data_IF_573033894710
#
_entry.id   IF_573033894710
#
_cell.length_a   1.000
_cell.length_b   1.000
_cell.length_c   1.000
_cell.angle_alpha   90.00
_cell.angle_beta   90.00
_cell.angle_gamma   90.00
#
_symmetry.space_group_name_H-M   'P 1'
#
loop_
_entity.id
_entity.type
_entity.pdbx_description
1 polymer ?
#
# COMPACT_ATOMS: atom_id res chain seq x y z
N UNK A 1 -21.72 -15.69 28.61
CA UNK A 1 -21.83 -16.78 27.72
C UNK A 1 -20.99 -17.81 28.63
N UNK A 2 -20.80 -19.11 28.68
CA UNK A 2 -20.35 -20.20 29.08
C UNK A 2 -18.80 -20.02 29.53
N UNK A 3 -18.28 -20.32 30.49
CA UNK A 3 -16.54 -19.94 30.93
C UNK A 3 -15.71 -20.89 29.87
N UNK A 4 -16.17 -22.36 29.46
CA UNK A 4 -15.33 -23.06 28.74
C UNK A 4 -15.60 -22.73 27.15
N UNK A 5 -16.22 -21.59 26.72
CA UNK A 5 -16.65 -21.77 25.60
C UNK A 5 -15.50 -20.20 25.09
N UNK A 6 -15.78 -19.68 25.75
CA UNK A 6 -14.60 -18.24 25.81
C UNK A 6 -13.54 -19.06 25.99
N UNK A 7 -12.67 -19.87 26.72
CA UNK A 7 -11.60 -20.84 26.43
C UNK A 7 -11.25 -21.27 25.14
N UNK A 8 -12.12 -21.89 24.67
CA UNK A 8 -12.16 -22.33 23.03
C UNK A 8 -12.24 -21.17 22.28
N UNK A 9 -12.89 -20.39 22.32
CA UNK A 9 -12.67 -19.48 21.21
C UNK A 9 -11.41 -18.78 21.23
N UNK A 10 -10.74 -18.66 22.67
CA UNK A 10 -9.49 -17.71 22.64
C UNK A 10 -8.58 -18.27 21.81
N UNK A 11 -8.58 -19.52 22.46
CA UNK A 11 -7.88 -20.50 21.95
C UNK A 11 -7.80 -20.41 20.21
N UNK A 12 -9.12 -21.04 19.40
CA UNK A 12 -8.96 -20.84 18.09
C UNK A 12 -8.58 -19.02 17.57
N UNK A 13 -8.87 -18.36 17.94
CA UNK A 13 -8.88 -16.73 18.27
C UNK A 13 -6.52 -16.67 17.61
N UNK A 14 -6.20 -16.84 19.05
CA UNK A 14 -5.08 -17.35 18.92
C UNK A 14 -4.13 -17.90 17.89
N UNK A 15 -4.66 -19.29 17.70
CA UNK A 15 -4.09 -20.38 16.77
C UNK A 15 -4.02 -19.59 15.31
N UNK A 16 -5.09 -18.38 15.50
CA UNK A 16 -5.26 -18.50 13.74
C UNK A 16 -6.17 -18.88 13.20
N UNK A 17 -7.62 -19.45 13.96
CA UNK A 17 -8.32 -20.81 13.66
C UNK A 17 -9.23 -20.42 13.35
N UNK A 18 -9.81 -19.16 13.90
CA UNK A 18 -11.21 -18.65 14.20
C UNK A 18 -11.68 -18.23 13.06
N UNK A 19 -13.41 -18.49 13.23
CA UNK A 19 -14.48 -17.73 12.21
C UNK A 19 -14.31 -16.35 12.24
N UNK A 20 -14.94 -15.78 11.36
CA UNK A 20 -15.35 -14.23 11.64
C UNK A 20 -16.39 -14.17 12.49
N UNK A 21 -17.38 -15.08 12.12
CA UNK A 21 -18.82 -15.17 13.18
C UNK A 21 -18.47 -14.99 14.73
N UNK A 22 -17.32 -16.09 14.56
CA UNK A 22 -16.84 -16.37 16.26
C UNK A 22 -16.27 -15.70 16.99
N UNK A 23 -15.34 -14.95 16.21
CA UNK A 23 -14.57 -13.64 16.64
C UNK A 23 -15.48 -12.41 16.66
N UNK A 24 -16.72 -12.00 16.15
CA UNK A 24 -17.58 -11.06 16.08
C UNK A 24 -18.22 -11.62 18.02
N UNK A 25 -18.77 -12.51 18.00
CA UNK A 25 -19.13 -13.10 19.24
C UNK A 25 -18.53 -13.02 20.19
N UNK A 26 -16.93 -13.42 20.04
CA UNK A 26 -15.66 -12.85 20.94
C UNK A 26 -15.72 -11.88 21.64
N UNK A 27 -15.29 -10.58 20.56
CA UNK A 27 -15.56 -9.62 20.45
C UNK A 27 -16.94 -8.82 21.49
N UNK A 28 -18.39 -8.85 20.84
CA UNK A 28 -19.06 -9.12 21.80
C UNK A 28 -19.13 -9.61 23.30
N UNK A 29 -18.64 -9.95 23.67
CA UNK A 29 -18.21 -11.05 25.34
C UNK A 29 -17.41 -9.82 25.64
N UNK A 30 -16.55 -9.46 25.25
CA UNK A 30 -15.52 -8.56 25.60
C UNK A 30 -15.51 -6.74 25.64
N UNK A 31 -17.03 -6.52 25.20
CA UNK A 31 -17.32 -5.37 24.82
C UNK A 31 -18.39 -5.43 25.82
N UNK A 32 -18.95 -6.32 26.63
CA UNK A 32 -19.87 -6.32 27.56
C UNK A 32 -19.53 -6.07 29.02
N UNK A 33 -20.16 -5.87 29.94
CA UNK A 33 -19.68 -5.40 31.40
C UNK A 33 -19.58 -6.33 32.22
N UNK A 34 -20.45 -7.63 31.53
CA UNK A 34 -20.43 -9.09 32.37
C UNK A 34 -19.18 -9.81 32.07
N UNK A 35 -17.78 -9.57 32.03
CA UNK A 35 -16.67 -10.58 31.97
C UNK A 35 -16.19 -11.21 32.85
N UNK A 36 -15.92 -12.67 32.85
CA UNK A 36 -15.18 -12.97 34.26
C UNK A 36 -13.99 -13.02 34.64
N UNK A 37 -13.61 -12.65 35.63
CA UNK A 37 -12.18 -11.90 36.35
C UNK A 37 -10.83 -12.25 35.76
N UNK A 38 -10.93 -14.10 35.26
CA UNK A 38 -9.86 -14.62 34.39
C UNK A 38 -9.46 -14.20 32.94
N UNK A 39 -10.89 -13.25 32.75
CA UNK A 39 -10.23 -13.10 31.13
C UNK A 39 -10.28 -11.33 31.36
N UNK A 40 -10.24 -10.45 32.20
CA UNK A 40 -10.68 -9.32 32.45
C UNK A 40 -9.22 -8.99 31.33
N UNK A 41 -7.64 -9.84 31.60
CA UNK A 41 -7.13 -9.21 31.17
C UNK A 41 -6.80 -9.09 29.72
N UNK A 42 -7.77 -10.00 28.77
CA UNK A 42 -7.88 -9.70 27.22
C UNK A 42 -9.17 -8.81 26.99
N UNK A 43 -9.78 -7.63 27.86
CA UNK A 43 -10.47 -7.10 27.13
C UNK A 43 -10.01 -5.75 26.47
N UNK A 44 -8.51 -5.25 26.73
CA UNK A 44 -8.24 -4.25 25.89
C UNK A 44 -7.67 -4.59 24.63
N UNK A 45 -7.37 -5.91 24.34
CA UNK A 45 -7.32 -6.40 22.86
C UNK A 45 -8.45 -6.29 22.42
N UNK A 46 -9.91 -6.29 22.67
CA UNK A 46 -11.43 -6.47 22.09
C UNK A 46 -11.79 -5.45 21.93
N UNK A 47 -11.41 -4.50 22.86
CA UNK A 47 -12.14 -3.05 23.15
C UNK A 47 -11.20 -1.59 22.59
N UNK A 48 -10.16 -2.16 21.96
CA UNK A 48 -9.04 -0.70 21.16
C UNK A 48 -9.53 -0.52 20.22
N UNK A 49 -10.50 -0.74 19.26
CA UNK A 49 -11.46 -0.85 18.09
C UNK A 49 -12.34 -0.38 18.17
N UNK A 50 -13.04 -0.30 18.99
CA UNK A 50 -14.60 -0.02 19.88
C UNK A 50 -15.06 1.41 19.49
N UNK A 51 -14.02 2.17 20.19
CA UNK A 51 -14.28 3.81 19.63
C UNK A 51 -13.79 4.06 18.81
N UNK A 52 -12.88 4.25 18.08
CA UNK A 52 -12.89 4.14 17.01
C UNK A 52 -13.99 3.65 15.42
N UNK A 53 -14.45 2.65 15.64
CA UNK A 53 -15.48 2.21 14.74
C UNK A 53 -16.65 3.46 14.81
N UNK A 54 -16.97 4.41 16.13
CA UNK A 54 -18.10 5.26 15.82
C UNK A 54 -17.48 6.32 15.00
N UNK A 55 -16.20 6.66 15.28
CA UNK A 55 -16.04 7.87 14.35
C UNK A 55 -16.22 7.67 12.91
N UNK A 56 -15.73 6.30 12.47
CA UNK A 56 -15.89 5.76 11.34
C UNK A 56 -17.48 6.19 10.34
N UNK A 57 -18.65 5.86 11.18
CA UNK A 57 -19.99 5.69 10.60
C UNK A 57 -20.26 6.71 10.97
N UNK A 58 -19.93 7.99 11.51
CA UNK A 58 -20.11 9.66 11.26
C UNK A 58 -19.75 9.91 9.80
N UNK A 59 -18.85 9.12 8.85
CA UNK A 59 -18.25 9.34 8.00
C UNK A 59 -19.15 8.52 6.76
N UNK A 60 -19.84 7.56 7.59
CA UNK A 60 -21.39 7.30 6.67
C UNK A 60 -21.49 7.89 5.47
N UNK A 61 -20.67 8.27 4.23
CA UNK A 61 -21.24 9.18 3.21
C UNK A 61 -22.42 8.06 2.97
N UNK A 62 -23.55 9.33 2.85
CA UNK A 62 -25.05 9.01 2.62
C UNK A 62 -25.41 9.00 0.69
N UNK A 63 -25.02 8.11 0.36
CA UNK A 63 -24.72 7.27 -1.10
C UNK A 63 -26.66 7.87 -1.41
N UNK A 64 -26.16 8.88 -2.09
CA UNK A 64 -27.37 9.62 -2.59
C UNK A 64 -27.77 8.73 -3.40
N UNK A 65 -28.79 7.86 -3.72
CA UNK A 65 -29.32 7.18 -4.32
C UNK A 65 -30.12 7.63 -5.43
N UNK A 66 -29.52 8.99 -6.40
CA UNK A 66 -29.89 9.37 -7.35
C UNK A 66 -30.01 8.33 -8.44
N UNK A 67 -31.52 8.25 -8.64
CA UNK A 67 -32.07 7.67 -9.51
C UNK A 67 -31.67 8.41 -11.12
N UNK A 68 -31.01 7.71 -11.65
CA UNK A 68 -30.10 8.06 -12.96
C UNK A 68 -31.53 8.52 -13.73
N UNK A 69 -32.04 9.63 -14.22
CA UNK A 69 -32.88 9.72 -15.17
C UNK A 69 -32.13 9.56 -16.04
N UNK A 70 -32.06 8.77 -17.20
CA UNK A 70 -31.71 8.15 -18.19
C UNK A 70 -32.34 9.36 -19.06
N UNK A 71 -31.68 10.42 -18.62
CA UNK A 71 -31.66 11.81 -20.12
C UNK A 71 -31.65 11.49 -21.53
N UNK A 72 -32.48 11.37 -22.58
CA UNK A 72 -31.53 11.22 -23.80
C UNK A 72 -31.11 12.54 -24.13
N UNK A 73 -30.83 12.89 -24.17
CA UNK A 73 -29.10 13.78 -24.03
C UNK A 73 -27.93 12.92 -24.42
N UNK A 74 -27.65 12.03 -24.03
CA UNK A 74 -26.70 11.27 -23.94
C UNK A 74 -26.30 10.67 -25.56
N UNK A 75 -27.84 10.34 -26.18
CA UNK A 75 -27.87 10.02 -27.51
C UNK A 75 -27.68 11.19 -28.47
N UNK A 76 -28.24 12.46 -28.27
CA UNK A 76 -27.48 13.39 -29.19
C UNK A 76 -26.27 13.76 -28.94
N UNK A 77 -25.24 13.80 -27.85
CA UNK A 77 -24.64 14.01 -27.69
C UNK A 77 -23.49 13.21 -28.28
N UNK A 78 -23.85 11.79 -28.57
CA UNK A 78 -23.09 10.92 -29.30
C UNK A 78 -23.26 11.08 -30.51
N UNK A 79 -24.43 11.59 -31.09
CA UNK A 79 -24.53 11.77 -32.90
C UNK A 79 -23.79 13.00 -33.26
N UNK A 80 -23.94 14.20 -32.70
CA UNK A 80 -22.93 15.17 -32.63
C UNK A 80 -21.33 15.13 -32.36
N UNK A 81 -21.05 13.74 -31.57
CA UNK A 81 -19.36 13.36 -31.22
C UNK A 81 -18.97 13.32 -32.66
N UNK A 82 -19.93 12.09 -32.79
CA UNK A 82 -19.83 11.03 -34.17
C UNK A 82 -19.78 11.82 -35.58
N UNK A 83 -20.73 12.83 -35.31
CA UNK A 83 -20.64 13.11 -36.83
C UNK A 83 -18.99 14.70 -36.43
N UNK A 84 -18.57 15.19 -35.79
CA UNK A 84 -17.78 15.86 -35.50
C UNK A 84 -15.86 14.80 -35.55
N UNK A 85 -16.36 13.46 -35.41
CA UNK A 85 -15.25 12.99 -35.41
C UNK A 85 -14.88 12.70 -36.94
N UNK A 86 -16.13 12.21 -37.86
CA UNK A 86 -16.08 12.17 -38.90
C UNK A 86 -15.37 13.46 -39.65
N UNK A 87 -16.16 14.30 -39.57
CA UNK A 87 -15.96 15.40 -40.37
C UNK A 87 -14.59 16.04 -40.16
N UNK A 88 -13.78 15.80 -38.70
CA UNK A 88 -12.67 16.75 -38.47
C UNK A 88 -11.68 15.50 -38.58
N UNK A 89 -11.54 14.53 -38.99
CA UNK A 89 -10.21 13.75 -39.89
C UNK A 89 -8.50 14.17 -40.01
N UNK A 90 -7.84 14.77 -39.06
CA UNK A 90 -7.26 15.72 -39.22
C UNK A 90 -6.19 15.52 -37.58
N UNK A 91 -6.70 14.47 -37.09
CA UNK A 91 -6.14 13.79 -35.17
C UNK A 91 -5.13 12.99 -35.50
N UNK A 92 -3.90 13.63 -36.04
CA UNK A 92 -2.36 12.89 -35.73
C UNK A 92 -1.60 14.04 -35.27
N UNK A 93 -2.58 14.49 -34.55
CA UNK A 93 -0.88 15.50 -34.13
C UNK A 93 -0.49 15.35 -32.50
N UNK A 94 0.76 15.07 -32.56
CA UNK A 94 1.21 14.42 -31.54
C UNK A 94 1.08 16.23 -31.03
N UNK A 95 0.89 16.46 -29.15
CA UNK A 95 0.94 17.38 -28.90
C UNK A 95 2.04 17.02 -27.40
N UNK A 96 3.02 18.43 -27.32
CA UNK A 96 3.40 18.20 -26.19
C UNK A 96 3.57 19.61 -25.55
N UNK A 97 3.54 20.08 -24.23
CA UNK A 97 2.93 21.12 -23.54
C UNK A 97 4.45 21.30 -22.87
N UNK A 98 5.03 22.52 -22.50
CA UNK A 98 6.16 22.41 -22.40
C UNK A 98 5.85 23.82 -21.66
N UNK A 99 5.70 24.44 -20.07
CA UNK A 99 5.83 25.65 -19.76
C UNK A 99 4.48 26.45 -19.73
N UNK A 100 3.42 25.71 -20.67
CA UNK A 100 2.17 26.15 -20.67
C UNK A 100 2.05 26.31 -22.27
N UNK A 101 2.65 26.54 -23.05
CA UNK A 101 3.30 26.44 -24.38
C UNK A 101 2.55 25.52 -25.49
N UNK A 102 2.10 25.90 -26.36
CA UNK A 102 1.77 24.12 -27.09
C UNK A 102 2.81 24.25 -28.52
N UNK A 103 3.82 23.16 -28.29
CA UNK A 103 4.82 23.52 -29.43
C UNK A 103 4.09 23.04 -30.55
N UNK A 104 4.16 23.39 -31.67
CA UNK A 104 3.53 23.33 -32.66
C UNK A 104 4.52 21.91 -33.67
N UNK A 105 5.80 21.97 -33.36
CA UNK A 105 6.37 21.61 -34.15
C UNK A 105 6.69 19.95 -33.41
N UNK A 106 6.24 19.10 -34.54
CA UNK A 106 6.22 17.37 -33.99
C UNK A 106 7.85 17.16 -33.92
N UNK A 107 8.80 17.32 -34.94
CA UNK A 107 9.79 16.87 -34.42
C UNK A 107 10.70 17.48 -33.40
N UNK A 108 10.04 18.67 -32.63
CA UNK A 108 10.59 19.03 -31.37
C UNK A 108 10.07 18.06 -30.35
N UNK A 109 8.71 17.97 -30.40
CA UNK A 109 8.22 17.39 -29.55
C UNK A 109 8.82 15.99 -29.39
N UNK A 110 8.73 14.99 -30.39
CA UNK A 110 9.41 13.72 -30.21
C UNK A 110 10.59 13.86 -29.49
N UNK A 111 12.08 14.57 -29.75
CA UNK A 111 13.08 14.79 -29.44
C UNK A 111 12.80 14.94 -27.51
N UNK A 112 12.28 15.68 -27.29
CA UNK A 112 11.68 15.51 -25.73
C UNK A 112 11.39 14.59 -25.35
N UNK A 113 9.89 13.89 -25.67
CA UNK A 113 9.86 12.62 -25.38
C UNK A 113 10.87 11.71 -25.19
N UNK A 114 12.41 11.27 -26.25
CA UNK A 114 13.23 10.48 -26.47
C UNK A 114 13.92 10.79 -25.32
N UNK A 115 14.34 12.09 -25.26
CA UNK A 115 15.12 12.32 -24.45
C UNK A 115 14.41 12.55 -22.97
N UNK A 116 13.28 12.25 -22.39
CA UNK A 116 12.82 11.89 -21.24
C UNK A 116 12.59 10.80 -20.65
N UNK A 117 12.67 9.96 -22.22
CA UNK A 117 12.97 8.21 -22.00
C UNK A 117 14.13 7.58 -21.86
N UNK A 118 14.93 7.80 -22.53
CA UNK A 118 16.50 7.84 -22.25
C UNK A 118 17.00 7.50 -20.98
N UNK A 119 16.60 9.28 -20.02
CA UNK A 119 16.77 9.13 -18.62
C UNK A 119 15.94 8.43 -17.80
N UNK A 120 14.59 7.64 -18.01
CA UNK A 120 14.23 6.84 -17.28
C UNK A 120 14.97 5.55 -17.88
N UNK A 121 15.46 4.97 -18.70
CA UNK A 121 16.27 4.06 -18.92
C UNK A 121 17.74 3.77 -17.71
N UNK A 122 18.49 5.03 -17.83
CA UNK A 122 19.33 5.58 -16.59
C UNK A 122 19.02 5.30 -15.63
N UNK A 123 17.62 5.91 -15.16
CA UNK A 123 17.53 5.76 -14.13
C UNK A 123 17.27 4.86 -13.24
N UNK A 124 16.36 3.91 -13.72
CA UNK A 124 16.05 1.80 -13.91
C UNK A 124 17.60 1.24 -13.66
N UNK A 125 18.36 1.53 -14.57
CA UNK A 125 19.86 1.18 -14.18
C UNK A 125 20.57 1.47 -13.11
N UNK A 126 20.06 2.46 -12.62
CA UNK A 126 21.04 2.75 -11.18
C UNK A 126 20.32 2.20 -10.16
N UNK A 127 18.85 2.52 -9.94
CA UNK A 127 17.81 1.47 -9.38
C UNK A 127 18.15 -0.06 -9.00
N UNK A 128 18.07 -0.93 -10.45
CA UNK A 128 18.12 -2.35 -9.88
C UNK A 128 19.71 -2.75 -9.45
N UNK A 129 20.90 -1.47 -10.13
CA UNK A 129 21.89 -2.23 -9.02
C UNK A 129 21.92 -1.60 -7.83
N UNK A 130 21.49 -0.59 -7.14
CA UNK A 130 20.83 -0.31 -5.76
C UNK A 130 20.17 -1.77 -5.23
N UNK A 131 19.21 -2.12 -5.68
CA UNK A 131 18.67 -3.13 -5.24
C UNK A 131 19.25 -4.70 -5.31
N UNK A 132 19.97 -4.62 -6.46
CA UNK A 132 21.19 -5.96 -6.49
C UNK A 132 22.05 -5.81 -5.36
N UNK A 133 22.78 -4.79 -5.05
CA UNK A 133 23.65 -4.11 -3.94
C UNK A 133 23.09 -4.45 -2.52
N UNK A 134 21.78 -4.37 -2.09
CA UNK A 134 20.89 -4.19 -1.13
C UNK A 134 20.23 -5.80 -0.95
N UNK A 135 20.23 -6.75 -2.10
CA UNK A 135 19.93 -8.15 -2.01
C UNK A 135 21.04 -9.06 -1.79
N UNK A 136 22.56 -8.70 -1.98
CA UNK A 136 23.84 -9.23 -1.77
C UNK A 136 24.18 -8.86 -0.54
N UNK A 137 23.52 -7.79 0.91
CA UNK A 137 23.46 -7.42 2.16
C UNK A 137 23.07 -8.63 2.60
N UNK A 138 23.11 -9.86 2.20
CA UNK A 138 22.90 -11.16 3.10
C UNK A 138 23.82 -11.17 4.15
N UNK A 139 25.10 -10.72 3.65
CA UNK A 139 26.03 -10.71 4.72
C UNK A 139 25.94 -10.51 5.75
N UNK A 140 25.10 -9.23 6.19
CA UNK A 140 25.15 -8.48 7.07
C UNK A 140 24.29 -9.22 7.90
N UNK A 141 22.84 -10.16 7.43
CA UNK A 141 22.36 -10.36 8.54
C UNK A 141 23.07 -11.95 8.82
N UNK A 142 24.11 -12.45 8.19
CA UNK A 142 24.68 -13.52 8.86
C UNK A 142 25.65 -13.10 10.14
N UNK A 143 25.76 -11.82 10.02
CA UNK A 143 27.08 -11.70 10.90
C UNK A 143 26.05 -10.34 12.24
N UNK A 144 24.73 -10.10 11.94
CA UNK A 144 24.24 -9.14 12.88
C UNK A 144 23.47 -9.86 14.44
N UNK A 145 23.54 -11.23 14.06
CA UNK A 145 22.62 -11.90 15.39
C UNK A 145 23.36 -12.02 16.39
N UNK A 146 24.35 -11.58 16.87
CA UNK A 146 25.56 -12.09 18.21
C UNK A 146 25.44 -10.64 18.61
N UNK A 147 24.55 -10.42 19.41
CA UNK A 147 24.57 -9.09 20.68
C UNK A 147 24.57 -10.29 21.58
N UNK A 148 25.46 -10.04 22.40
CA UNK A 148 25.77 -10.74 23.86
C UNK A 148 24.69 -10.49 24.67
N UNK A 149 24.25 -11.14 25.99
CA UNK A 149 23.57 -10.34 27.19
C UNK A 149 23.63 -8.99 27.98
N UNK A 150 24.89 -8.69 27.52
CA UNK A 150 25.58 -7.26 27.85
C UNK A 150 25.54 -6.28 26.87
N UNK A 151 25.14 -6.82 25.48
CA UNK A 151 24.48 -5.86 24.95
C UNK A 151 25.75 -5.43 23.83
N UNK A 152 26.72 -6.35 24.19
CA UNK A 152 28.20 -6.11 23.21
C UNK A 152 27.99 -6.92 21.40
N UNK A 153 28.17 -6.46 20.45
CA UNK A 153 28.27 -7.03 19.23
C UNK A 153 29.77 -7.99 19.20
N UNK A 154 29.74 -9.14 19.63
CA UNK A 154 31.55 -9.67 19.38
C UNK A 154 31.82 -9.55 17.80
N UNK A 155 32.92 -9.46 17.60
CA UNK A 155 33.40 -9.08 16.35
C UNK A 155 33.31 -8.39 15.70
N UNK A 156 32.94 -6.95 15.99
CA UNK A 156 33.44 -5.58 15.52
C UNK A 156 34.97 -5.43 14.77
N UNK A 157 35.98 -5.91 14.93
CA UNK A 157 36.96 -6.08 14.74
C UNK A 157 37.15 -6.85 12.89
N UNK A 158 36.63 -7.79 13.30
CA UNK A 158 36.30 -8.69 11.99
C UNK A 158 35.62 -8.22 11.06
N UNK A 159 34.00 -7.36 11.28
CA UNK A 159 33.56 -7.09 10.35
C UNK A 159 34.30 -5.66 9.71
N UNK A 160 35.21 -4.59 10.37
CA UNK A 160 35.53 -3.91 9.56
C UNK A 160 37.34 -4.00 9.14
N UNK A 161 37.41 -5.38 9.04
CA UNK A 161 38.45 -5.68 8.04
C UNK A 161 37.88 -6.27 6.64
N UNK A 162 36.75 -6.79 6.55
CA UNK A 162 35.68 -7.51 5.68
C UNK A 162 35.51 -6.18 4.96
N UNK A 163 35.16 -5.74 5.64
CA UNK A 163 34.40 -3.89 4.93
C UNK A 163 35.76 -3.01 4.69
N UNK A 164 36.66 -2.86 4.77
CA UNK A 164 37.85 -2.40 4.59
C UNK A 164 38.61 -2.75 3.19
N UNK A 165 39.03 -4.29 3.06
CA UNK A 165 39.21 -5.37 2.23
C UNK A 165 38.79 -4.94 0.24
N UNK A 166 38.22 -4.14 0.08
CA UNK A 166 38.02 -3.60 -1.39
C UNK A 166 37.89 -2.01 -1.87
N UNK A 167 38.68 -1.10 -1.14
CA UNK A 167 39.67 -0.28 -1.52
C UNK A 167 40.70 -0.16 -1.62
N UNK A 168 41.16 -1.28 -2.64
CA UNK A 168 42.36 -0.90 -2.94
C UNK A 168 42.42 -1.07 -4.95
N UNK A 169 43.03 0.00 -5.51
CA UNK A 169 43.22 0.23 -6.92
C UNK A 169 41.27 0.40 -7.93
#
# INVERSE_FOLDING_TARGET
>A
MKKEKVEKLLKLYFDGKSSVREEKLLRHYFLSDNILPEFMKYRDLFNFFSSEAKLIDSYRYKENKNKFILSFTAVAASFIAFLLIINNSEADKIRVVVGGEKMKDREIALQIVDKQLSKINIMYDIADRNVNKLNNMSVFEKCFWFVDENGAIRNVPKLLDKLSGEYSE
#
